data_IF_435219952465
#
_entry.id   IF_435219952465
#
_cell.length_a   1.000
_cell.length_b   1.000
_cell.length_c   1.000
_cell.angle_alpha   90.00
_cell.angle_beta   90.00
_cell.angle_gamma   90.00
#
_symmetry.space_group_name_H-M   'P 1'
#
loop_
_entity.id
_entity.type
_entity.pdbx_description
1 polymer ?
#
# COMPACT_ATOMS: atom_id res chain seq x y z
N UNK A 1 42.30 -15.63 9.88
CA UNK A 1 41.14 -14.80 9.81
C UNK A 1 41.00 -14.63 8.15
N UNK A 2 40.02 -15.23 7.42
CA UNK A 2 40.16 -15.60 6.62
C UNK A 2 39.81 -14.14 5.20
N UNK A 3 40.50 -14.37 4.18
CA UNK A 3 40.64 -13.28 3.11
C UNK A 3 39.12 -12.24 3.22
N UNK A 4 38.41 -13.68 2.80
CA UNK A 4 37.10 -13.09 2.38
C UNK A 4 36.36 -12.36 3.60
N UNK A 5 36.80 -12.69 4.94
CA UNK A 5 35.70 -11.54 5.82
C UNK A 5 36.52 -10.05 6.31
N UNK A 6 37.98 -10.17 5.81
CA UNK A 6 38.83 -8.81 5.48
C UNK A 6 37.80 -7.97 4.54
N UNK A 7 37.85 -8.76 3.21
CA UNK A 7 37.54 -7.86 1.91
C UNK A 7 35.94 -7.41 2.17
N UNK A 8 35.01 -8.18 3.19
CA UNK A 8 33.51 -8.28 3.43
C UNK A 8 33.10 -6.65 4.50
N UNK A 9 34.47 -6.89 5.10
CA UNK A 9 34.73 -6.16 6.28
C UNK A 9 34.59 -4.73 5.94
N UNK A 10 36.17 -4.50 4.86
CA UNK A 10 36.30 -3.41 4.18
C UNK A 10 35.29 -2.50 3.16
N UNK A 11 34.56 -3.52 2.68
CA UNK A 11 33.03 -3.15 1.88
C UNK A 11 32.38 -1.79 2.51
N UNK A 12 31.84 -3.39 3.81
CA UNK A 12 31.09 -2.75 4.69
C UNK A 12 31.19 -1.25 5.12
N UNK A 13 32.34 -1.23 5.79
CA UNK A 13 32.85 0.50 6.37
C UNK A 13 32.82 1.23 5.20
N UNK A 14 33.30 1.29 3.90
CA UNK A 14 33.13 2.07 2.43
C UNK A 14 31.43 2.90 2.75
N UNK A 15 30.57 1.59 2.38
CA UNK A 15 29.50 1.72 2.66
C UNK A 15 28.57 2.47 3.86
N UNK A 16 28.92 2.00 4.69
CA UNK A 16 28.74 3.01 5.78
C UNK A 16 28.92 4.28 6.04
N UNK A 17 30.36 4.56 5.35
CA UNK A 17 30.92 5.71 5.20
C UNK A 17 30.21 6.74 3.97
N UNK A 18 29.80 5.86 2.73
CA UNK A 18 29.22 6.68 1.89
C UNK A 18 27.96 6.96 2.26
N UNK A 19 26.87 6.07 3.37
CA UNK A 19 25.67 6.52 3.71
C UNK A 19 25.91 7.66 4.51
N UNK A 20 26.79 7.43 5.36
CA UNK A 20 27.37 9.11 6.27
C UNK A 20 27.47 10.50 5.09
N UNK A 21 28.37 10.42 4.25
CA UNK A 21 28.06 11.27 3.42
C UNK A 21 27.26 11.95 2.87
N UNK A 22 26.39 10.88 2.08
CA UNK A 22 25.44 11.33 1.29
C UNK A 22 24.43 11.65 2.51
N UNK A 23 24.38 11.34 4.04
CA UNK A 23 23.57 12.28 4.73
C UNK A 23 24.01 13.81 5.48
N UNK A 24 25.22 13.73 5.04
CA UNK A 24 25.97 15.11 5.56
C UNK A 24 25.93 15.85 4.54
N UNK A 25 25.81 15.51 3.29
CA UNK A 25 25.92 16.15 1.81
C UNK A 25 23.97 17.18 1.90
N UNK A 26 22.96 15.72 2.43
CA UNK A 26 21.94 16.52 2.35
C UNK A 26 21.15 17.11 3.71
N UNK A 27 22.00 17.15 4.60
CA UNK A 27 21.60 17.87 5.54
C UNK A 27 22.26 19.27 5.19
N UNK A 28 23.82 19.08 4.96
CA UNK A 28 24.84 20.49 4.54
C UNK A 28 23.98 21.57 3.22
N UNK A 29 23.31 20.81 2.36
CA UNK A 29 22.28 21.07 1.64
C UNK A 29 21.31 21.66 1.48
N UNK A 30 20.33 20.98 2.75
CA UNK A 30 19.40 21.40 3.33
C UNK A 30 19.30 22.82 3.58
N UNK A 31 20.52 23.64 3.98
CA UNK A 31 19.91 24.67 4.94
C UNK A 31 19.89 24.83 6.19
N UNK A 32 19.95 23.40 7.16
CA UNK A 32 19.29 23.25 8.39
C UNK A 32 20.42 23.37 9.32
N UNK A 33 20.62 24.36 10.01
CA UNK A 33 21.43 24.92 11.11
C UNK A 33 21.42 23.25 11.91
N UNK A 34 22.88 23.37 12.78
CA UNK A 34 22.81 21.98 13.33
C UNK A 34 22.31 21.86 14.74
N UNK A 35 21.77 23.27 15.22
CA UNK A 35 20.90 23.41 16.35
C UNK A 35 20.11 22.98 16.07
N UNK A 36 18.55 23.92 15.00
CA UNK A 36 17.44 22.94 14.42
C UNK A 36 17.58 21.66 14.67
N UNK A 37 18.51 20.71 14.16
CA UNK A 37 19.03 19.40 13.90
C UNK A 37 18.95 18.76 15.21
N UNK A 38 19.82 19.28 16.24
CA UNK A 38 19.47 18.70 17.85
C UNK A 38 18.01 18.72 18.75
N UNK A 39 17.51 19.97 18.34
CA UNK A 39 16.41 20.72 18.72
C UNK A 39 15.32 19.54 18.10
N UNK A 40 15.24 18.92 16.88
CA UNK A 40 14.80 17.99 16.31
C UNK A 40 14.37 16.83 16.73
N UNK A 41 15.37 16.52 17.52
CA UNK A 41 15.81 14.91 18.47
C UNK A 41 14.97 15.17 19.96
N UNK A 42 15.47 16.33 20.41
CA UNK A 42 15.18 16.51 21.83
C UNK A 42 13.26 16.75 21.34
N UNK A 43 13.06 17.33 20.47
CA UNK A 43 11.48 16.77 20.35
C UNK A 43 10.97 16.11 20.08
N UNK A 44 11.27 14.80 19.42
CA UNK A 44 11.23 13.88 19.33
C UNK A 44 11.09 12.98 20.41
N UNK A 45 12.09 13.27 21.17
CA UNK A 45 12.47 12.43 22.44
C UNK A 45 11.31 13.04 23.69
N UNK A 46 10.98 14.40 23.69
CA UNK A 46 10.16 14.65 24.28
C UNK A 46 8.40 14.12 24.44
N UNK A 47 8.23 13.96 22.70
CA UNK A 47 7.35 13.80 22.09
C UNK A 47 6.48 12.11 22.41
N UNK A 48 8.12 11.29 22.59
CA UNK A 48 8.10 10.06 22.84
C UNK A 48 7.72 9.56 24.03
N UNK A 49 8.68 10.45 25.19
CA UNK A 49 8.18 10.67 26.82
C UNK A 49 6.54 11.14 27.31
N UNK A 50 5.90 12.03 26.12
CA UNK A 50 4.59 12.28 26.55
C UNK A 50 3.57 11.18 25.81
N UNK A 51 3.57 10.01 25.09
CA UNK A 51 3.38 8.69 24.85
C UNK A 51 3.37 7.24 26.05
N UNK A 52 4.48 8.43 27.14
CA UNK A 52 4.05 7.10 27.81
C UNK A 52 4.08 8.05 29.27
N UNK A 53 3.13 7.55 30.59
CA UNK A 53 2.30 5.90 30.18
C UNK A 53 0.73 6.12 29.30
N UNK A 54 0.56 4.81 28.44
CA UNK A 54 -0.15 4.25 27.71
C UNK A 54 -1.08 4.42 27.86
N UNK A 55 -2.60 4.91 27.66
CA UNK A 55 -3.81 5.31 28.16
C UNK A 55 -4.29 3.67 27.66
N UNK A 56 -4.46 2.80 28.54
CA UNK A 56 -5.60 1.88 28.00
C UNK A 56 -7.04 1.70 27.78
N UNK A 57 -7.84 3.00 28.50
CA UNK A 57 -8.91 3.34 28.45
C UNK A 57 -10.21 3.12 27.40
N UNK A 58 -9.36 3.76 26.50
CA UNK A 58 -9.65 3.95 25.12
C UNK A 58 -9.99 2.97 24.30
N UNK A 59 -9.33 1.71 24.59
CA UNK A 59 -9.18 0.28 24.19
C UNK A 59 -10.72 -0.22 23.50
N UNK A 60 -12.27 -0.01 24.19
CA UNK A 60 -13.55 -0.14 24.26
C UNK A 60 -13.60 0.73 22.68
N UNK A 61 -13.59 2.00 23.08
CA UNK A 61 -13.64 3.09 22.28
C UNK A 61 -13.00 2.26 20.39
N UNK A 62 -11.98 2.01 20.77
CA UNK A 62 -11.21 1.49 19.40
C UNK A 62 -12.10 0.18 18.15
N UNK A 63 -13.03 -0.54 19.43
CA UNK A 63 -13.52 -1.85 18.77
C UNK A 63 -14.37 -1.24 17.34
N UNK A 64 -15.28 -0.30 17.41
CA UNK A 64 -15.61 0.05 16.20
C UNK A 64 -14.89 0.57 14.79
N UNK A 65 -13.92 1.66 15.41
CA UNK A 65 -12.71 1.82 14.09
C UNK A 65 -12.41 0.51 13.62
N UNK A 66 -11.47 -0.65 14.47
CA UNK A 66 -11.24 -1.63 13.57
C UNK A 66 -12.07 -2.51 12.92
N UNK A 67 -13.28 -2.27 12.95
CA UNK A 67 -14.07 -3.34 12.63
C UNK A 67 -14.02 -2.75 11.07
N UNK A 68 -14.33 -1.14 11.16
CA UNK A 68 -14.76 -0.44 9.46
C UNK A 68 -13.51 -0.90 8.99
N UNK A 69 -11.89 -0.39 9.83
CA UNK A 69 -10.82 -0.45 8.72
C UNK A 69 -10.42 -2.00 8.34
N UNK A 70 -11.06 -3.22 9.31
CA UNK A 70 -11.09 -4.43 8.42
C UNK A 70 -11.92 -5.17 7.78
N UNK A 71 -13.29 -3.92 7.38
CA UNK A 71 -14.52 -4.09 6.65
C UNK A 71 -14.10 -3.59 5.42
N UNK A 72 -13.41 -2.51 5.27
CA UNK A 72 -13.40 -1.68 4.45
C UNK A 72 -11.99 -2.05 3.62
N UNK A 73 -11.09 -2.61 4.07
CA UNK A 73 -10.01 -3.31 3.29
C UNK A 73 -10.34 -4.50 3.17
N UNK A 74 -10.95 -5.76 3.48
CA UNK A 74 -11.43 -6.75 3.08
C UNK A 74 -12.61 -7.08 1.68
N UNK A 75 -13.58 -5.89 1.96
CA UNK A 75 -14.57 -6.07 0.97
C UNK A 75 -14.05 -5.26 0.12
N UNK A 76 -13.38 -4.24 -0.09
CA UNK A 76 -13.20 -3.56 -1.09
C UNK A 76 -12.27 -4.16 -1.76
N UNK A 77 -10.98 -4.98 -0.95
CA UNK A 77 -10.22 -5.47 -1.97
C UNK A 77 -10.63 -7.00 -2.79
N UNK A 78 -11.89 -7.53 -1.99
CA UNK A 78 -13.01 -8.86 -2.77
C UNK A 78 -13.07 -8.14 -3.99
N UNK A 79 -14.05 -6.77 -3.82
CA UNK A 79 -14.49 -6.38 -5.31
C UNK A 79 -13.60 -5.75 -5.86
N UNK A 80 -12.36 -5.28 -5.72
CA UNK A 80 -11.58 -4.75 -6.79
C UNK A 80 -11.10 -6.08 -7.30
N UNK A 81 -10.73 -7.68 -6.65
CA UNK A 81 -10.09 -8.70 -7.61
C UNK A 81 -11.29 -8.89 -8.16
N UNK A 82 -12.68 -9.22 -8.03
CA UNK A 82 -13.66 -9.34 -8.67
C UNK A 82 -13.96 -9.07 -9.67
N UNK A 83 -13.87 -7.40 -9.68
CA UNK A 83 -14.08 -6.23 -11.30
C UNK A 83 -12.93 -6.27 -11.91
N UNK A 84 -11.57 -6.69 -11.84
CA UNK A 84 -10.50 -6.81 -11.94
C UNK A 84 -10.37 -8.28 -12.76
N UNK A 85 -10.83 -9.18 -12.39
CA UNK A 85 -11.06 -10.61 -13.31
C UNK A 85 -12.09 -10.18 -14.61
N UNK A 86 -13.15 -9.38 -14.00
CA UNK A 86 -14.26 -9.18 -15.56
C UNK A 86 -13.29 -8.36 -15.88
N UNK A 87 -12.39 -7.55 -16.16
CA UNK A 87 -11.90 -6.30 -16.95
C UNK A 87 -10.49 -7.06 -17.16
N UNK A 88 -10.14 -8.30 -17.05
CA UNK A 88 -8.71 -8.67 -17.18
C UNK A 88 -8.91 -9.28 -18.96
N UNK A 89 -10.04 -9.64 -19.56
CA UNK A 89 -10.13 -10.29 -20.98
C UNK A 89 -10.15 -8.79 -22.08
N UNK A 90 -10.41 -7.98 -21.08
CA UNK A 90 -10.06 -6.57 -21.89
C UNK A 90 -8.46 -6.25 -21.88
N UNK A 91 -7.71 -6.30 -20.26
CA UNK A 91 -6.74 -5.64 -20.78
C UNK A 91 -5.47 -6.53 -21.34
N UNK A 92 -6.12 -7.93 -21.39
CA UNK A 92 -4.96 -8.94 -22.12
C UNK A 92 -5.82 -9.12 -23.88
N UNK A 93 -4.91 -9.30 -24.77
CA UNK A 93 -4.94 -9.15 -26.37
C UNK A 93 -5.60 -10.54 -26.37
N UNK A 94 -6.25 -11.34 -25.89
CA UNK A 94 -6.79 -12.27 -25.68
C UNK A 94 -7.85 -12.34 -26.62
N UNK A 95 -9.42 -12.00 -26.12
CA UNK A 95 -10.69 -11.61 -26.47
C UNK A 95 -10.59 -10.51 -27.75
N UNK A 96 -9.86 -9.68 -27.76
CA UNK A 96 -9.83 -8.69 -29.33
C UNK A 96 -9.22 -8.65 -30.05
N UNK A 97 -9.59 -8.65 -31.33
CA UNK A 97 -8.52 -8.68 -32.43
C UNK A 97 -7.98 -7.58 -32.82
N UNK A 98 -8.45 -6.36 -31.91
CA UNK A 98 -7.65 -4.95 -32.55
C UNK A 98 -6.76 -4.95 -31.11
N UNK A 99 -5.66 -4.97 -31.19
CA UNK A 99 -4.48 -4.87 -30.08
C UNK A 99 -4.45 -3.34 -29.46
N UNK A 100 -5.56 -2.42 -29.75
CA UNK A 100 -5.54 -0.99 -29.90
C UNK A 100 -5.82 -0.87 -28.50
N UNK A 101 -7.21 -1.71 -28.47
CA UNK A 101 -8.42 -1.71 -27.51
C UNK A 101 -7.26 -1.39 -25.82
N UNK A 102 -6.97 -2.59 -26.24
CA UNK A 102 -5.87 -3.25 -24.47
C UNK A 102 -5.19 -2.39 -24.37
N UNK A 103 -4.22 -1.82 -25.39
CA UNK A 103 -3.30 -0.54 -25.10
C UNK A 103 -3.51 0.56 -24.61
N UNK A 104 -5.38 1.09 -25.04
CA UNK A 104 -5.49 2.08 -24.57
C UNK A 104 -6.05 2.02 -22.68
N UNK A 105 -6.61 1.10 -22.81
CA UNK A 105 -6.74 1.05 -21.36
C UNK A 105 -5.90 0.74 -20.46
N UNK A 106 -4.49 0.12 -21.06
CA UNK A 106 -3.48 -0.77 -20.15
C UNK A 106 -2.99 0.94 -19.78
N UNK A 107 -2.90 2.33 -20.55
CA UNK A 107 -2.13 3.20 -20.69
C UNK A 107 -2.57 4.29 -19.30
N UNK A 108 -4.45 4.41 -19.57
CA UNK A 108 -5.37 4.71 -18.80
C UNK A 108 -5.44 4.20 -17.35
N UNK A 109 -5.33 3.24 -17.22
CA UNK A 109 -4.70 2.48 -15.73
C UNK A 109 -3.49 2.87 -15.07
N UNK A 110 -2.25 3.00 -16.09
CA UNK A 110 -1.14 3.59 -15.87
C UNK A 110 -1.10 5.00 -15.34
N UNK A 111 -1.75 5.75 -16.02
CA UNK A 111 -1.82 7.11 -15.74
C UNK A 111 -2.38 6.95 -14.43
N UNK A 112 -4.01 6.75 -13.95
CA UNK A 112 -4.67 6.57 -12.76
C UNK A 112 -3.50 5.71 -11.79
N UNK A 113 -2.46 5.40 -11.96
CA UNK A 113 -2.19 4.37 -11.27
C UNK A 113 -0.93 5.64 -10.38
N UNK A 114 -0.18 6.12 -11.01
CA UNK A 114 0.69 7.00 -10.95
C UNK A 114 0.10 8.47 -9.74
N UNK A 115 -1.30 8.38 -10.02
CA UNK A 115 -1.93 8.78 -8.72
C UNK A 115 -1.49 8.88 -7.02
N UNK A 116 -0.90 9.75 -6.41
CA UNK A 116 -0.81 9.20 -4.95
C UNK A 116 -2.04 9.18 -4.54
N UNK A 117 -2.26 7.61 -3.75
CA UNK A 117 -3.77 7.73 -3.42
C UNK A 117 -4.60 8.35 -2.06
N UNK A 118 -3.78 9.13 -1.75
CA UNK A 118 -4.15 10.29 -0.59
C UNK A 118 -4.68 11.22 -1.56
N UNK A 119 -3.99 11.61 -2.93
CA UNK A 119 -5.38 12.58 -3.81
C UNK A 119 -6.16 11.94 -4.13
N UNK A 120 -6.57 10.68 -4.50
CA UNK A 120 -7.80 10.17 -4.78
C UNK A 120 -8.38 9.75 -3.96
N UNK A 121 -8.20 9.79 -2.70
CA UNK A 121 -9.32 9.91 -1.34
C UNK A 121 -9.78 11.41 -1.06
N UNK A 122 -8.98 12.23 -1.22
CA UNK A 122 -9.16 14.02 -0.66
C UNK A 122 -9.99 13.95 -2.10
N UNK A 123 -10.12 13.95 -3.09
CA UNK A 123 -10.77 14.15 -4.37
C UNK A 123 -11.81 13.33 -3.61
N UNK A 124 -12.25 11.97 -3.09
CA UNK A 124 -13.60 11.33 -3.07
C UNK A 124 -14.27 11.68 -1.89
N UNK A 125 -13.40 12.33 -0.62
CA UNK A 125 -14.18 12.95 0.57
C UNK A 125 -14.32 14.50 0.30
N UNK A 126 -13.98 15.22 -0.84
CA UNK A 126 -14.17 16.23 -1.51
C UNK A 126 -15.69 16.03 -2.02
N UNK A 127 -15.88 15.01 -2.90
CA UNK A 127 -17.15 14.32 -3.72
C UNK A 127 -18.43 14.61 -2.76
N UNK A 128 -17.39 13.68 -1.90
CA UNK A 128 -18.70 12.84 -1.15
C UNK A 128 -18.97 12.73 0.38
N UNK A 129 -18.26 13.69 0.35
CA UNK A 129 -18.17 14.04 2.33
C UNK A 129 -17.36 12.68 2.94
N UNK A 130 -17.10 13.45 4.23
CA UNK A 130 -16.16 12.58 5.07
C UNK A 130 -16.73 11.40 5.11
N UNK A 131 -16.15 9.96 5.59
CA UNK A 131 -16.66 8.95 6.12
C UNK A 131 -16.31 7.43 5.57
N UNK A 132 -17.08 6.36 5.46
CA UNK A 132 -16.39 5.78 5.14
C UNK A 132 -16.80 4.82 3.75
N UNK A 133 -17.74 5.51 3.03
CA UNK A 133 -17.73 5.67 1.73
C UNK A 133 -17.06 6.02 0.58
N UNK A 134 -16.35 7.28 1.18
CA UNK A 134 -15.15 7.97 0.52
C UNK A 134 -13.44 6.85 0.81
N UNK A 135 -13.43 6.45 1.77
CA UNK A 135 -12.65 5.15 2.31
C UNK A 135 -12.54 3.93 1.29
N UNK A 136 -13.79 3.79 1.27
CA UNK A 136 -13.72 2.31 0.91
C UNK A 136 -13.61 2.26 -0.73
N UNK A 137 -14.39 3.64 -1.18
CA UNK A 137 -14.19 4.01 -2.66
C UNK A 137 -13.14 3.62 -3.57
N UNK A 138 -12.00 4.95 -2.54
CA UNK A 138 -10.78 5.09 -2.61
C UNK A 138 -9.58 4.01 -2.44
N UNK A 139 -10.19 2.69 -1.82
CA UNK A 139 -9.25 1.72 -1.58
C UNK A 139 -9.47 0.70 -2.62
N UNK A 140 -11.09 0.67 -3.04
CA UNK A 140 -11.48 -0.09 -4.00
C UNK A 140 -10.54 0.33 -5.38
N UNK A 141 -10.62 1.76 -5.78
CA UNK A 141 -9.96 2.14 -6.97
C UNK A 141 -8.16 1.98 -7.10
N UNK A 142 -7.89 2.05 -6.10
CA UNK A 142 -6.05 1.82 -6.36
C UNK A 142 -6.12 0.32 -6.10
N UNK A 143 -6.88 -0.60 -5.77
CA UNK A 143 -7.04 -2.11 -5.84
C UNK A 143 -7.15 -2.78 -7.05
N UNK A 144 -8.39 -2.08 -7.68
CA UNK A 144 -8.82 -2.26 -9.20
C UNK A 144 -7.32 -2.00 -9.94
N UNK A 145 -6.62 -0.42 -10.33
CA UNK A 145 -5.47 -0.62 -10.52
C UNK A 145 -4.55 -1.29 -10.24
N UNK A 146 -4.16 -1.86 -9.08
CA UNK A 146 -3.22 -2.58 -8.66
C UNK A 146 -3.20 -4.12 -8.87
N UNK A 147 -4.11 -4.75 -8.73
CA UNK A 147 -4.75 -5.91 -9.20
C UNK A 147 -4.89 -6.06 -11.26
N UNK A 148 -5.21 -4.91 -11.19
CA UNK A 148 -5.37 -4.89 -12.81
C UNK A 148 -3.43 -5.32 -13.11
N UNK A 149 -2.68 -4.67 -12.96
CA UNK A 149 -1.72 -4.73 -13.40
C UNK A 149 -1.15 -5.95 -13.17
N UNK A 150 -0.97 -6.05 -11.82
CA UNK A 150 -0.44 -7.97 -11.21
C UNK A 150 -1.38 -8.71 -12.08
N UNK A 151 -2.34 -8.70 -12.25
CA UNK A 151 -2.88 -10.33 -13.09
C UNK A 151 -2.66 -10.11 -14.38
N UNK A 152 -2.55 -8.69 -15.32
CA UNK A 152 -2.44 -8.78 -16.82
C UNK A 152 -0.74 -9.43 -17.07
N UNK A 153 0.32 -8.61 -16.37
CA UNK A 153 1.29 -8.89 -15.97
C UNK A 153 1.80 -10.86 -16.10
N UNK A 154 0.88 -11.47 -14.63
CA UNK A 154 1.08 -13.03 -15.09
C UNK A 154 -0.22 -13.69 -16.07
N UNK A 155 -0.71 -12.99 -16.53
CA UNK A 155 -1.54 -13.16 -17.92
C UNK A 155 -0.61 -13.22 -18.64
N UNK A 156 0.32 -12.40 -19.16
CA UNK A 156 0.66 -12.63 -20.70
C UNK A 156 2.35 -12.95 -20.13
N UNK A 157 2.42 -13.75 -19.60
CA UNK A 157 3.16 -14.91 -18.90
C UNK A 157 2.97 -16.66 -19.33
N UNK A 158 1.76 -16.27 -19.49
CA UNK A 158 1.15 -18.04 -20.20
C UNK A 158 1.73 -17.94 -21.43
N UNK A 159 2.51 -19.36 -21.69
CA UNK A 159 3.13 -19.78 -22.69
C UNK A 159 1.98 -19.23 -23.99
N UNK A 160 2.92 -18.77 -25.00
CA UNK A 160 2.05 -18.17 -26.25
C UNK A 160 1.43 -20.08 -27.13
N UNK A 161 2.18 -20.60 -26.85
CA UNK A 161 2.15 -22.35 -27.54
C UNK A 161 1.08 -23.03 -27.02
N UNK A 162 1.06 -23.18 -25.32
CA UNK A 162 -0.50 -22.75 -25.04
C UNK A 162 -2.09 -22.69 -25.82
N UNK A 163 -1.69 -21.24 -25.89
CA UNK A 163 -2.84 -20.17 -26.85
C UNK A 163 -2.74 -21.05 -27.67
N UNK A 164 -2.05 -20.91 -28.61
CA UNK A 164 -1.94 -21.29 -30.04
C UNK A 164 -2.29 -23.14 -30.22
N UNK A 165 -2.13 -23.78 -29.84
CA UNK A 165 -2.22 -25.16 -29.44
C UNK A 165 -3.92 -25.36 -29.38
N UNK A 166 -4.73 -24.24 -28.47
CA UNK A 166 -5.79 -24.11 -28.34
C UNK A 166 -6.63 -24.14 -29.32
N UNK A 167 -6.17 -22.69 -29.67
CA UNK A 167 -6.78 -21.78 -30.76
C UNK A 167 -6.92 -22.89 -32.10
N UNK A 168 -5.81 -24.10 -32.63
CA UNK A 168 -5.43 -24.88 -34.18
C UNK A 168 -6.63 -25.75 -33.45
N UNK A 169 -7.10 -26.27 -32.15
CA UNK A 169 -8.46 -27.61 -31.38
C UNK A 169 -9.43 -26.49 -31.81
N UNK A 170 -9.56 -25.49 -32.51
CA UNK A 170 -10.69 -24.37 -32.58
C UNK A 170 -11.51 -24.37 -31.27
N UNK A 171 -10.61 -23.72 -30.22
CA UNK A 171 -11.47 -23.37 -29.10
C UNK A 171 -12.15 -21.65 -29.28
N UNK A 172 -12.53 -21.78 -29.08
CA UNK A 172 -13.37 -20.24 -29.04
C UNK A 172 -11.86 -19.18 -28.33
N UNK A 173 -12.47 -18.11 -28.31
CA UNK A 173 -11.89 -16.78 -27.52
C UNK A 173 -11.74 -16.92 -25.84
N UNK A 174 -12.99 -17.76 -25.55
CA UNK A 174 -13.52 -17.66 -24.20
C UNK A 174 -13.28 -18.78 -23.53
N UNK A 175 -13.42 -20.10 -24.06
CA UNK A 175 -12.69 -20.88 -23.73
C UNK A 175 -11.03 -20.84 -23.46
N UNK A 176 -10.53 -20.09 -24.22
CA UNK A 176 -9.13 -19.54 -24.03
C UNK A 176 -8.80 -19.23 -23.09
N UNK A 177 -9.25 -18.09 -22.98
CA UNK A 177 -9.41 -17.06 -21.77
C UNK A 177 -9.60 -18.07 -20.29
N UNK A 178 -10.77 -18.64 -20.08
CA UNK A 178 -11.32 -19.44 -19.11
C UNK A 178 -10.10 -20.62 -18.78
N UNK A 179 -10.02 -21.90 -19.84
CA UNK A 179 -8.93 -22.97 -19.62
C UNK A 179 -7.37 -22.04 -19.41
N UNK A 180 -7.13 -21.65 -20.18
CA UNK A 180 -5.46 -21.20 -20.48
C UNK A 180 -5.17 -20.24 -19.40
N UNK A 181 -6.20 -19.05 -19.43
CA UNK A 181 -5.47 -17.43 -18.76
C UNK A 181 -5.73 -18.37 -16.96
N UNK A 182 -7.63 -18.13 -16.68
CA UNK A 182 -7.60 -18.42 -16.01
C UNK A 182 -7.55 -19.17 -15.03
N UNK A 183 -7.05 -20.47 -15.59
CA UNK A 183 -6.62 -21.95 -14.93
C UNK A 183 -5.56 -21.64 -14.47
N UNK A 184 -4.30 -20.99 -15.19
CA UNK A 184 -3.22 -20.72 -14.93
C UNK A 184 -2.91 -19.29 -13.55
N UNK A 185 -3.74 -18.58 -13.76
CA UNK A 185 -4.05 -17.49 -12.52
C UNK A 185 -4.30 -17.88 -11.27
N UNK A 186 -5.15 -18.90 -11.32
CA UNK A 186 -5.61 -19.43 -9.80
C UNK A 186 -4.78 -19.08 -8.61
N UNK A 187 -3.24 -18.98 -8.74
CA UNK A 187 -2.46 -19.23 -7.73
C UNK A 187 -2.13 -17.42 -7.74
N UNK A 188 -1.83 -16.91 -8.44
CA UNK A 188 -1.41 -15.92 -8.74
C UNK A 188 -3.21 -14.73 -7.97
N UNK A 189 -4.22 -14.88 -8.89
CA UNK A 189 -5.15 -14.34 -7.97
C UNK A 189 -5.28 -14.27 -6.43
N UNK A 190 -4.82 -15.37 -5.55
CA UNK A 190 -4.96 -15.71 -4.63
C UNK A 190 -3.53 -14.68 -3.39
N UNK A 191 -2.82 -14.86 -4.53
CA UNK A 191 -1.37 -13.62 -3.63
C UNK A 191 -1.81 -12.63 -4.15
N UNK A 192 -2.18 -11.79 -5.37
CA UNK A 192 -2.87 -10.92 -5.64
C UNK A 192 -3.84 -10.59 -4.41
N UNK A 193 -4.74 -10.98 -3.87
CA UNK A 193 -6.15 -10.90 -3.14
C UNK A 193 -5.06 -10.57 -1.87
N UNK A 194 -3.70 -11.19 -1.25
CA UNK A 194 -3.46 -11.32 0.21
C UNK A 194 -2.92 -9.88 -0.39
N UNK A 195 -2.25 -9.77 -1.39
CA UNK A 195 -1.08 -8.69 -1.18
C UNK A 195 -2.05 -7.38 -1.27
N UNK A 196 -2.96 -7.04 -1.80
CA UNK A 196 -4.23 -6.06 -1.77
C UNK A 196 -4.47 -5.79 -0.53
N UNK A 197 -4.71 -6.41 0.26
CA UNK A 197 -5.74 -6.74 1.24
C UNK A 197 -4.68 -6.47 2.59
N UNK A 198 -3.72 -6.50 2.63
CA UNK A 198 -2.25 -6.10 3.30
C UNK A 198 -2.25 -4.49 3.51
N UNK A 199 -2.05 -4.36 1.82
CA UNK A 199 -1.79 -2.50 1.01
C UNK A 199 -3.04 -1.90 1.45
N UNK A 200 -4.13 -2.39 1.79
CA UNK A 200 -5.64 -1.63 2.14
C UNK A 200 -5.64 -1.42 3.63
N UNK A 201 -5.52 -2.28 4.25
CA UNK A 201 -4.92 -1.90 5.71
C UNK A 201 -4.37 -1.02 6.57
N UNK A 202 -3.05 -0.80 5.40
CA UNK A 202 -1.94 0.08 5.87
C UNK A 202 -2.63 1.37 4.97
N UNK A 203 -3.24 1.63 3.78
CA UNK A 203 -4.11 2.28 2.94
C UNK A 203 -4.91 2.92 4.35
N UNK A 204 -5.93 2.11 4.45
CA UNK A 204 -7.25 2.32 5.41
C UNK A 204 -6.37 3.15 6.72
N UNK A 205 -5.52 2.96 7.18
CA UNK A 205 -5.18 3.71 8.53
C UNK A 205 -4.41 5.06 7.94
N UNK A 206 -3.82 5.05 6.66
CA UNK A 206 -4.00 6.83 6.47
C UNK A 206 -4.97 7.77 5.72
N UNK A 207 -5.77 6.77 5.06
CA UNK A 207 -7.07 7.68 4.92
C UNK A 207 -7.66 8.12 5.68
N UNK A 208 -7.86 7.66 6.86
CA UNK A 208 -8.48 8.30 8.31
C UNK A 208 -7.52 9.49 8.40
N UNK A 209 -6.26 10.37 7.51
CA UNK A 209 -6.38 11.44 7.61
C UNK A 209 -7.07 12.42 7.20
N UNK A 210 -7.45 12.08 6.04
CA UNK A 210 -8.41 12.84 4.91
C UNK A 210 -9.97 12.25 5.61
N UNK A 211 -10.14 11.72 6.65
CA UNK A 211 -11.77 11.77 6.95
C UNK A 211 -12.54 10.59 6.11
N UNK A 212 -11.54 9.70 6.10
CA UNK A 212 -11.96 8.47 5.35
C UNK A 212 -12.25 7.09 5.80
N UNK A 213 -12.95 7.63 7.50
CA UNK A 213 -13.44 6.34 8.40
C UNK A 213 -12.49 5.77 9.01
N UNK A 214 -12.62 4.64 9.77
CA UNK A 214 -11.86 3.94 10.32
C UNK A 214 -10.99 3.99 11.65
N UNK A 215 -9.84 3.37 11.82
CA UNK A 215 -8.66 3.36 13.00
C UNK A 215 -7.66 4.71 12.78
N UNK A 216 -7.71 4.86 11.29
CA UNK A 216 -6.46 6.35 11.06
C UNK A 216 -7.68 7.78 11.54
N UNK A 217 -9.01 7.88 10.89
CA UNK A 217 -10.14 8.66 11.58
C UNK A 217 -9.22 9.15 13.31
N UNK A 218 -9.41 7.99 14.36
CA UNK A 218 -9.07 8.23 15.34
C UNK A 218 -7.82 7.99 16.28
N UNK A 219 -7.00 8.22 15.30
CA UNK A 219 -5.51 8.54 15.46
C UNK A 219 -5.28 9.71 14.61
N UNK A 220 -6.06 10.42 13.78
CA UNK A 220 -6.01 12.00 13.62
C UNK A 220 -6.78 12.38 14.45
N UNK A 221 -7.54 12.46 15.17
CA UNK A 221 -8.06 13.22 15.64
C UNK A 221 -7.89 13.54 17.65
N UNK A 222 -7.01 12.06 17.91
CA UNK A 222 -6.42 12.14 19.21
C UNK A 222 -5.19 12.83 18.94
N UNK A 223 -4.21 12.83 17.84
CA UNK A 223 -3.20 13.80 17.14
C UNK A 223 -3.88 14.89 17.29
N UNK A 224 -4.80 15.00 17.09
CA UNK A 224 -5.30 17.38 16.73
C UNK A 224 -5.32 17.57 18.09
N UNK A 225 -5.63 16.70 19.48
CA UNK A 225 -6.07 16.92 20.97
C UNK A 225 -4.74 17.01 21.29
N UNK A 226 -3.89 16.73 21.31
CA UNK A 226 -2.62 16.08 21.62
C UNK A 226 -2.24 15.33 23.06
N UNK A 227 -3.63 14.10 22.52
CA UNK A 227 -3.27 13.57 23.36
C UNK A 227 -2.36 12.34 22.91
N UNK A 228 -1.39 12.06 23.12
CA UNK A 228 -0.27 11.10 22.63
C UNK A 228 -0.56 10.20 23.62
N UNK A 229 -1.00 9.83 24.63
CA UNK A 229 -0.65 8.96 25.48
C UNK A 229 -2.14 7.67 25.03
N UNK A 230 -3.05 8.42 24.58
CA UNK A 230 -4.34 7.61 23.84
C UNK A 230 -3.70 7.52 22.36
N UNK A 231 -2.86 8.26 21.67
CA UNK A 231 -2.00 7.91 20.21
C UNK A 231 -1.07 6.56 20.38
N UNK A 232 -0.49 6.54 21.45
CA UNK A 232 0.20 5.26 21.57
C UNK A 232 -0.40 3.87 21.43
N UNK A 233 -1.63 3.83 22.11
CA UNK A 233 -2.48 2.29 22.24
C UNK A 233 -2.83 2.59 20.71
N UNK A 234 -3.55 3.56 20.49
CA UNK A 234 -3.81 3.43 18.39
C UNK A 234 -2.76 2.63 17.60
N UNK A 235 -1.82 3.60 18.00
CA UNK A 235 -0.37 2.99 17.16
C UNK A 235 -0.31 1.37 17.23
N UNK A 236 0.26 1.22 18.57
CA UNK A 236 0.25 -0.31 19.11
C UNK A 236 -0.95 -1.21 18.79
N UNK A 237 -1.93 -0.98 18.64
CA UNK A 237 -3.48 -1.63 17.91
C UNK A 237 -3.40 -1.30 16.36
N UNK A 238 -2.83 -0.60 15.68
CA UNK A 238 -2.44 -0.38 14.19
C UNK A 238 -1.68 -1.56 13.77
N UNK A 239 -0.73 -1.57 14.82
CA UNK A 239 0.87 -2.16 14.10
C UNK A 239 0.28 -3.97 14.86
N UNK A 240 -0.03 -4.25 15.46
CA UNK A 240 -0.80 -5.29 15.89
C UNK A 240 -1.86 -6.02 14.87
N UNK A 241 -2.51 -5.21 14.15
CA UNK A 241 -3.55 -5.26 13.05
C UNK A 241 -3.20 -5.82 11.76
N UNK A 242 -2.04 -5.12 11.68
CA UNK A 242 -1.08 -5.11 10.57
C UNK A 242 -0.51 -6.34 10.68
N UNK A 243 0.26 -6.64 11.79
CA UNK A 243 1.80 -7.55 11.85
C UNK A 243 0.28 -9.03 11.89
N UNK A 244 -0.58 -8.99 12.49
CA UNK A 244 -1.42 -9.91 12.23
C UNK A 244 -1.94 -10.88 10.61
N UNK A 245 -2.34 -9.62 9.86
CA UNK A 245 -2.91 -9.70 8.56
C UNK A 245 -1.48 -10.50 7.93
N UNK A 246 -0.57 -9.58 7.96
CA UNK A 246 1.01 -10.00 7.14
C UNK A 246 1.28 -11.41 7.40
N UNK A 247 0.86 -11.77 9.07
CA UNK A 247 0.94 -13.45 9.41
C UNK A 247 0.16 -14.20 8.93
N UNK A 248 -1.29 -13.63 8.65
CA UNK A 248 -2.43 -14.47 8.04
C UNK A 248 -2.19 -14.55 6.18
N UNK A 249 -1.38 -13.89 5.57
CA UNK A 249 -1.10 -13.36 4.03
C UNK A 249 0.35 -14.39 4.00
N UNK A 250 0.92 -14.07 4.65
CA UNK A 250 2.31 -14.81 4.70
C UNK A 250 1.94 -16.68 4.54
N UNK A 251 1.23 -16.70 5.71
CA UNK A 251 0.82 -18.04 5.71
C UNK A 251 0.04 -18.65 4.25
N UNK A 252 -0.94 -18.09 3.60
CA UNK A 252 -1.61 -18.59 3.22
C UNK A 252 -0.80 -18.76 1.75
N UNK A 253 0.00 -17.59 1.30
CA UNK A 253 1.25 -17.34 -0.11
C UNK A 253 2.58 -18.78 0.46
N UNK A 254 2.49 -19.32 1.47
CA UNK A 254 3.51 -20.49 2.08
C UNK A 254 2.60 -21.26 1.43
N UNK A 255 1.22 -21.94 2.07
CA UNK A 255 0.87 -23.04 1.48
C UNK A 255 0.59 -23.34 0.07
N UNK A 256 0.73 -22.38 -0.86
CA UNK A 256 0.70 -22.29 -2.51
C UNK A 256 2.45 -22.80 -2.95
N UNK A 257 3.01 -22.49 -2.52
CA UNK A 257 4.71 -22.56 -2.83
C UNK A 257 4.99 -24.21 -2.24
N UNK A 258 4.41 -24.82 -1.09
CA UNK A 258 4.76 -26.05 -0.37
C UNK A 258 3.80 -27.10 -1.13
N UNK A 259 2.61 -26.83 -1.77
CA UNK A 259 1.79 -28.05 -2.10
C UNK A 259 1.00 -27.38 -3.33
N UNK A 260 1.12 -27.17 -4.59
CA UNK A 260 -0.12 -26.71 -5.18
C UNK A 260 -1.37 -27.96 -5.06
N UNK A 261 -0.81 -29.47 -4.61
CA UNK A 261 -2.15 -30.20 -4.90
C UNK A 261 -2.42 -30.51 -3.05
N UNK A 262 -2.04 -30.07 -2.05
CA UNK A 262 -2.79 -29.02 -0.95
C UNK A 262 -4.17 -28.00 -0.64
N UNK A 263 -3.41 -27.11 -1.80
CA UNK A 263 -4.29 -26.04 -1.87
C UNK A 263 -5.96 -26.07 -3.02
N UNK A 264 -5.34 -26.71 -3.73
CA UNK A 264 -5.86 -26.82 -4.54
C UNK A 264 -7.07 -28.15 -4.22
N UNK A 265 -6.86 -29.30 -3.55
CA UNK A 265 -7.65 -29.99 -2.40
C UNK A 265 -8.58 -29.04 -1.41
N UNK A 266 -7.82 -28.01 -1.13
CA UNK A 266 -8.62 -27.23 0.29
C UNK A 266 -9.76 -26.21 -0.98
N UNK A 267 -9.31 -25.75 -2.18
CA UNK A 267 -9.74 -24.86 -3.02
C UNK A 267 -10.89 -25.04 -3.63
N UNK A 268 -10.92 -27.03 -4.17
CA UNK A 268 -11.30 -28.19 -4.54
C UNK A 268 -12.23 -28.70 -3.93
N UNK A 269 -12.43 -28.39 -2.36
CA UNK A 269 -13.53 -28.69 -1.54
C UNK A 269 -14.68 -28.14 -2.02
N UNK A 270 -15.50 -28.36 -3.10
CA UNK A 270 -16.01 -28.00 -4.18
C UNK A 270 -17.29 -26.70 -3.54
N UNK A 271 -17.72 -26.92 -2.28
CA UNK A 271 -18.20 -25.81 -1.84
C UNK A 271 -17.78 -25.12 -1.24
N UNK A 272 -16.78 -24.83 -1.04
CA UNK A 272 -15.92 -23.41 -0.67
C UNK A 272 -15.68 -22.67 -1.10
N UNK A 273 -15.27 -23.19 -2.83
CA UNK A 273 -15.87 -22.30 -4.09
C UNK A 273 -16.86 -22.20 -4.21
N UNK A 274 -18.06 -23.44 -4.42
CA UNK A 274 -19.38 -22.89 -4.85
C UNK A 274 -19.84 -21.87 -4.09
N UNK A 275 -19.73 -22.03 -2.72
CA UNK A 275 -20.63 -21.71 -2.21
C UNK A 275 -19.93 -20.17 -1.23
N UNK A 276 -18.58 -19.61 -1.15
CA UNK A 276 -17.71 -19.06 -0.55
C UNK A 276 -17.69 -18.27 -1.08
N UNK A 277 -16.62 -18.41 -2.24
CA UNK A 277 -16.65 -16.84 -3.59
C UNK A 277 -18.10 -15.95 -3.18
N UNK A 278 -19.27 -16.62 -3.91
CA UNK A 278 -20.34 -15.82 -3.83
C UNK A 278 -20.77 -15.18 -2.30
N UNK A 279 -20.88 -15.93 -1.67
CA UNK A 279 -21.32 -15.67 -0.16
C UNK A 279 -20.09 -14.24 0.43
N UNK A 280 -19.21 -14.07 -0.21
CA UNK A 280 -17.96 -12.90 -0.16
C UNK A 280 -18.18 -11.66 -0.71
N UNK A 281 -18.54 -12.23 -2.10
CA UNK A 281 -18.90 -11.29 -2.84
C UNK A 281 -20.30 -10.58 -2.46
N UNK A 282 -21.56 -11.12 -2.25
CA UNK A 282 -22.56 -11.15 -1.85
C UNK A 282 -22.45 -10.24 -0.62
N UNK A 283 -21.67 -10.55 0.89
CA UNK A 283 -21.72 -9.93 1.59
C UNK A 283 -20.59 -8.69 1.30
N UNK A 284 -19.90 -8.66 0.56
CA UNK A 284 -18.99 -7.43 0.17
C UNK A 284 -20.49 -6.12 -0.29
N UNK A 285 -21.41 -6.71 -1.50
CA UNK A 285 -22.37 -6.35 -2.35
C UNK A 285 -23.52 -5.37 -0.72
N UNK A 286 -23.77 -6.26 0.42
CA UNK A 286 -24.38 -6.15 1.41
C UNK A 286 -23.98 -5.36 2.45
N UNK A 287 -22.34 -5.33 2.51
CA UNK A 287 -21.89 -4.33 2.93
C UNK A 287 -21.77 -2.87 3.00
N UNK A 288 -21.44 -2.97 1.40
CA UNK A 288 -21.68 -1.36 0.81
C UNK A 288 -22.74 -0.96 0.83
N UNK A 289 -24.15 -1.78 0.75
CA UNK A 289 -25.71 -1.12 0.89
C UNK A 289 -25.92 -0.39 2.14
N UNK A 290 -25.60 -1.25 3.12
CA UNK A 290 -26.06 -1.28 4.62
C UNK A 290 -25.24 -0.74 5.35
N UNK A 291 -23.46 -0.80 5.47
CA UNK A 291 -23.16 0.11 6.24
C UNK A 291 -22.38 1.38 5.55
N UNK A 292 -22.44 1.27 4.31
CA UNK A 292 -21.91 2.35 3.87
C UNK A 292 -22.97 3.47 3.58
N UNK A 293 -22.97 4.15 4.76
CA UNK A 293 -24.53 5.53 4.41
C UNK A 293 -24.08 6.60 3.93
N UNK A 294 -24.30 6.66 2.71
CA UNK A 294 -24.65 7.93 1.78
C UNK A 294 -25.75 8.12 1.27
N UNK A 295 -26.24 9.07 1.66
CA UNK A 295 -27.51 9.78 1.12
C UNK A 295 -27.69 9.85 -0.44
N UNK A 296 -28.83 9.54 -0.97
CA UNK A 296 -28.93 9.52 -2.06
C UNK A 296 -28.76 11.38 -2.48
N UNK A 297 -29.01 11.97 -2.25
CA UNK A 297 -29.24 13.48 -2.10
C UNK A 297 -27.12 14.18 -2.45
N UNK A 298 -26.70 13.57 -1.40
CA UNK A 298 -25.16 14.01 -0.97
C UNK A 298 -24.47 13.05 -2.52
N UNK A 299 -24.96 11.43 -3.08
CA UNK A 299 -23.99 11.15 -4.00
C UNK A 299 -24.43 11.83 -5.32
N UNK A 300 -25.63 12.44 -5.72
CA UNK A 300 -26.20 12.92 -6.83
C UNK A 300 -25.45 14.86 -6.58
N UNK A 301 -25.38 15.51 -5.49
CA UNK A 301 -24.33 16.42 -5.53
C UNK A 301 -22.93 15.87 -5.82
N UNK A 302 -22.30 14.92 -5.18
CA UNK A 302 -20.71 14.60 -5.59
C UNK A 302 -20.71 14.21 -6.85
N UNK A 303 -21.70 13.77 -7.97
CA UNK A 303 -21.38 13.38 -9.59
C UNK A 303 -21.48 14.80 -9.50
N UNK A 304 -22.27 15.82 -9.48
CA UNK A 304 -22.42 17.11 -10.15
C UNK A 304 -21.38 18.14 -10.13
N UNK A 305 -21.15 17.85 -8.80
CA UNK A 305 -19.39 18.40 -8.06
C UNK A 305 -17.99 17.76 -9.21
N UNK A 306 -18.40 16.70 -9.70
CA UNK A 306 -17.33 16.05 -10.84
C UNK A 306 -16.92 16.53 -11.98
N UNK A 307 -18.08 17.25 -12.16
CA UNK A 307 -18.19 17.78 -13.39
C UNK A 307 -17.50 19.02 -13.38
N UNK A 308 -17.81 19.92 -12.19
CA UNK A 308 -17.41 20.75 -12.07
C UNK A 308 -15.53 20.64 -11.68
N UNK A 309 -15.31 19.79 -11.07
CA UNK A 309 -13.54 19.08 -11.10
C UNK A 309 -13.13 19.07 -12.16
N UNK A 310 -14.21 18.35 -13.05
CA UNK A 310 -13.44 17.76 -15.05
C UNK A 310 -12.88 18.93 -15.53
N UNK A 311 -13.83 20.61 -15.52
CA UNK A 311 -13.75 21.40 -16.46
C UNK A 311 -12.20 22.06 -15.36
N UNK A 312 -12.33 22.14 -14.45
CA UNK A 312 -10.85 22.82 -13.55
C UNK A 312 -9.73 22.28 -14.13
N UNK A 313 -9.88 20.37 -14.44
CA UNK A 313 -8.27 19.86 -14.21
C UNK A 313 -8.12 20.18 -16.12
N UNK A 314 -9.03 20.40 -16.95
CA UNK A 314 -9.24 20.93 -18.39
C UNK A 314 -8.92 22.31 -18.36
N UNK A 315 -9.24 23.25 -17.71
CA UNK A 315 -8.44 24.55 -18.02
C UNK A 315 -7.83 24.79 -16.43
N UNK A 316 -6.39 24.24 -16.56
CA UNK A 316 -5.78 24.75 -15.46
C UNK A 316 -4.72 25.84 -15.52
N UNK A 317 -4.70 26.46 -14.12
CA UNK A 317 -3.59 28.00 -14.46
C UNK A 317 -2.53 27.81 -14.56
N UNK A 318 -2.47 28.33 -15.61
CA UNK A 318 -1.11 28.02 -16.10
C UNK A 318 -0.13 28.94 -15.50
N UNK A 319 -0.15 30.22 -14.72
CA UNK A 319 0.19 31.05 -14.44
C UNK A 319 1.15 30.38 -12.61
N UNK A 320 0.46 29.25 -12.29
CA UNK A 320 0.91 28.75 -11.28
C UNK A 320 2.32 27.56 -11.50
N UNK A 321 2.35 27.37 -12.84
CA UNK A 321 3.35 26.11 -13.45
C UNK A 321 4.77 26.67 -12.76
N UNK A 322 5.20 27.64 -12.55
CA UNK A 322 6.83 27.95 -12.69
C UNK A 322 7.11 27.66 -10.89
N UNK A 323 5.82 28.29 -10.24
CA UNK A 323 5.82 27.50 -8.72
C UNK A 323 5.66 26.24 -8.29
N UNK A 324 5.13 25.13 -9.28
CA UNK A 324 4.85 24.34 -9.20
C UNK A 324 6.09 23.16 -9.73
N UNK A 325 7.35 24.13 -10.47
CA UNK A 325 8.36 23.13 -11.27
C UNK A 325 8.77 23.51 -9.80
N UNK A 326 9.10 24.05 -9.33
CA UNK A 326 10.45 24.67 -8.40
C UNK A 326 9.83 23.80 -6.56
N UNK A 327 8.73 23.36 -6.51
CA UNK A 327 8.63 22.61 -5.50
C UNK A 327 8.61 21.03 -6.24
N UNK A 328 8.06 20.79 -7.17
CA UNK A 328 8.73 19.57 -7.75
C UNK A 328 10.01 19.02 -8.06
N UNK A 329 10.90 19.96 -7.83
CA UNK A 329 12.81 19.98 -8.36
C UNK A 329 13.37 19.54 -6.44
N UNK A 330 12.22 20.19 -5.55
CA UNK A 330 12.74 20.09 -4.46
C UNK A 330 12.47 18.63 -3.74
N UNK A 331 10.97 18.16 -4.28
CA UNK A 331 9.76 16.62 -3.66
C UNK A 331 11.25 15.73 -4.33
N UNK A 332 11.60 16.21 -5.49
CA UNK A 332 12.60 14.93 -6.58
C UNK A 332 14.06 14.82 -5.62
N UNK A 333 14.79 16.12 -5.32
CA UNK A 333 15.67 16.10 -4.64
C UNK A 333 15.75 15.60 -3.42
N UNK A 334 14.46 15.19 -2.52
CA UNK A 334 14.20 14.83 -1.30
C UNK A 334 14.26 13.20 -1.53
N UNK A 335 13.78 13.04 -2.70
CA UNK A 335 13.21 11.59 -2.86
C UNK A 335 14.46 10.76 -3.03
N UNK A 336 15.32 11.45 -4.27
CA UNK A 336 16.94 10.86 -4.64
C UNK A 336 17.83 10.46 -3.07
N UNK A 337 17.90 11.93 -2.48
CA UNK A 337 18.74 12.01 -1.31
C UNK A 337 18.00 10.49 0.08
N UNK A 338 16.87 10.71 0.01
CA UNK A 338 16.42 9.38 0.68
C UNK A 338 16.13 7.87 0.24
N UNK A 339 16.56 7.78 -0.96
CA UNK A 339 16.13 6.75 -2.15
C UNK A 339 17.57 5.91 -2.49
N UNK A 340 19.26 6.91 -1.87
CA UNK A 340 20.15 6.33 -2.06
C UNK A 340 20.49 6.05 -0.89
N UNK A 341 20.50 7.34 0.97
CA UNK A 341 20.49 6.44 2.02
C UNK A 341 19.76 4.96 1.98
N UNK A 342 18.60 5.04 1.72
CA UNK A 342 17.64 3.71 1.63
C UNK A 342 18.61 2.59 1.07
N UNK A 343 19.58 2.82 0.19
CA UNK A 343 19.53 1.66 -0.56
C UNK A 343 20.75 1.57 0.19
N UNK A 344 21.68 2.11 0.46
CA UNK A 344 23.26 1.82 1.31
C UNK A 344 23.05 1.20 2.33
N UNK A 345 21.83 1.95 3.06
CA UNK A 345 21.12 1.08 4.47
C UNK A 345 21.08 -0.46 4.48
N UNK A 346 20.03 -0.55 3.27
CA UNK A 346 19.44 -1.76 3.20
C UNK A 346 20.56 -2.95 2.37
N UNK A 347 21.95 -3.00 1.54
CA UNK A 347 22.85 -3.48 1.51
C UNK A 347 23.25 -3.87 2.68
N UNK A 348 23.54 -2.75 3.86
CA UNK A 348 23.98 -3.17 5.32
C UNK A 348 23.37 -4.45 5.85
N UNK A 349 22.04 -3.82 6.04
CA UNK A 349 21.24 -4.65 6.84
C UNK A 349 20.93 -6.01 5.77
N UNK A 350 20.50 -5.99 4.82
CA UNK A 350 20.33 -7.28 4.27
C UNK A 350 21.71 -8.09 4.36
N UNK A 351 22.97 -7.63 3.76
CA UNK A 351 24.62 -8.71 4.83
C UNK A 351 24.47 -8.74 6.69
N UNK A 352 24.06 -8.33 7.11
CA UNK A 352 23.58 -8.61 8.65
C UNK A 352 21.91 -9.65 8.98
N UNK A 353 21.01 -9.55 7.60
CA UNK A 353 20.35 -10.79 7.86
C UNK A 353 20.61 -11.59 6.88
N UNK A 354 21.98 -12.40 6.40
CA UNK A 354 22.28 -13.20 5.46
C UNK A 354 22.40 -14.67 6.86
N UNK A 355 21.75 -15.45 6.52
CA UNK A 355 22.16 -16.76 7.42
C UNK A 355 23.21 -16.96 6.61
N UNK A 356 23.76 -17.22 5.63
CA UNK A 356 24.99 -17.51 5.66
C UNK A 356 26.57 -17.32 6.06
N UNK A 357 26.18 -15.67 6.79
CA UNK A 357 27.44 -14.77 6.49
C UNK A 357 27.15 -14.41 8.17
N UNK A 358 26.10 -14.27 8.78
CA UNK A 358 26.29 -14.02 10.30
C UNK A 358 25.40 -15.17 10.90
N UNK A 359 25.15 -16.04 10.72
CA UNK A 359 24.57 -17.50 11.44
C UNK A 359 23.07 -17.19 11.58
N UNK A 360 22.26 -18.57 12.06
CA UNK A 360 20.91 -18.43 11.56
C UNK A 360 19.96 -17.78 12.98
N UNK A 361 20.57 -17.67 14.43
CA UNK A 361 20.14 -16.89 15.05
C UNK A 361 19.94 -15.25 15.06
N UNK A 362 21.19 -14.88 14.48
CA UNK A 362 21.65 -13.51 14.71
C UNK A 362 20.92 -12.43 13.28
N UNK A 363 20.72 -13.27 12.37
CA UNK A 363 20.27 -13.01 10.90
C UNK A 363 18.55 -13.27 11.27
N UNK A 364 17.99 -14.12 11.82
CA UNK A 364 16.56 -14.24 12.30
C UNK A 364 15.97 -13.14 12.90
N UNK A 365 17.17 -12.65 13.99
CA UNK A 365 16.74 -11.40 14.81
C UNK A 365 16.65 -10.00 14.36
N UNK A 366 17.53 -10.06 12.89
CA UNK A 366 17.95 -9.00 12.33
C UNK A 366 16.52 -8.47 11.06
N UNK A 367 15.87 -10.03 10.69
CA UNK A 367 14.80 -10.21 9.75
C UNK A 367 13.75 -10.01 10.82
N UNK A 368 13.53 -10.16 12.00
CA UNK A 368 12.33 -9.97 12.99
C UNK A 368 12.35 -8.18 13.35
N UNK A 369 13.73 -7.75 13.58
CA UNK A 369 13.40 -6.19 13.49
C UNK A 369 12.85 -5.77 12.40
N UNK A 370 13.86 -6.13 11.34
CA UNK A 370 13.58 -5.54 10.27
C UNK A 370 11.84 -5.48 9.76
N UNK A 371 11.09 -6.64 9.94
CA UNK A 371 9.76 -7.23 9.82
C UNK A 371 8.88 -5.90 10.06
N UNK A 372 8.93 -5.63 11.88
CA UNK A 372 8.37 -4.61 12.96
C UNK A 372 8.71 -3.43 12.28
N UNK A 373 9.79 -3.30 12.02
CA UNK A 373 10.29 -1.51 11.51
C UNK A 373 8.67 -1.46 10.21
N UNK A 374 8.61 -2.36 9.46
CA UNK A 374 8.22 -2.24 7.97
C UNK A 374 6.37 -2.41 8.60
N UNK A 375 6.07 -2.97 9.57
CA UNK A 375 4.80 -3.00 10.61
C UNK A 375 4.16 -1.58 10.46
N UNK A 376 5.14 -0.53 10.74
CA UNK A 376 4.69 0.60 11.28
C UNK A 376 3.87 1.29 9.72
N UNK A 377 2.91 1.84 9.68
CA UNK A 377 2.64 2.71 8.46
C UNK A 377 3.77 4.25 8.31
N UNK A 378 4.03 4.51 7.11
CA UNK A 378 4.65 5.49 6.60
C UNK A 378 4.38 6.62 7.03
N UNK A 379 2.82 6.73 7.28
CA UNK A 379 2.70 8.01 7.88
C UNK A 379 2.57 8.30 9.18
N UNK A 380 3.16 7.22 9.79
CA UNK A 380 2.74 7.72 11.53
C UNK A 380 4.13 7.96 12.01
N UNK A 381 5.44 7.20 11.14
CA UNK A 381 6.88 7.79 10.94
C UNK A 381 6.65 9.16 10.49
N UNK A 382 6.22 9.86 9.42
CA UNK A 382 6.20 10.93 8.79
C UNK A 382 5.55 11.82 10.02
N UNK A 383 4.85 11.68 10.89
CA UNK A 383 3.86 12.41 11.73
C UNK A 383 5.13 12.84 12.99
N UNK A 384 5.79 11.45 13.41
CA UNK A 384 6.77 12.07 14.47
C UNK A 384 8.14 12.57 13.96
N UNK A 385 8.39 12.77 12.60
CA UNK A 385 9.75 12.99 12.12
C UNK A 385 9.32 15.04 12.03
N UNK A 386 8.03 14.85 11.33
CA UNK A 386 6.91 16.28 11.45
C UNK A 386 6.81 16.82 12.55
N UNK A 387 6.59 16.20 13.63
CA UNK A 387 6.61 17.12 15.19
C UNK A 387 7.60 17.38 15.73
N UNK A 388 8.99 16.47 15.59
CA UNK A 388 10.42 16.87 15.50
C UNK A 388 11.10 17.93 14.81
N UNK A 389 11.01 18.01 13.38
CA UNK A 389 11.45 18.97 13.07
C UNK A 389 10.82 19.94 12.03
N UNK A 390 9.44 19.97 12.28
CA UNK A 390 8.85 20.58 12.09
C UNK A 390 8.64 20.65 10.34
N UNK A 391 7.32 21.23 9.58
CA UNK A 391 7.44 21.35 8.05
C UNK A 391 8.96 21.45 7.03
N UNK A 392 9.57 20.56 5.88
CA UNK A 392 10.31 21.02 5.39
C UNK A 392 11.11 19.11 4.93
N UNK A 393 12.23 19.93 4.25
CA UNK A 393 12.95 18.65 3.86
C UNK A 393 13.53 17.40 4.44
N UNK A 394 14.01 18.03 5.68
CA UNK A 394 14.33 16.66 6.64
C UNK A 394 13.39 16.10 7.37
N UNK A 395 12.58 16.24 7.77
CA UNK A 395 11.17 15.31 8.37
C UNK A 395 10.88 14.65 6.77
N UNK A 396 10.42 15.21 6.11
CA UNK A 396 10.38 14.16 4.84
C UNK A 396 11.29 13.19 4.32
N UNK A 397 12.55 13.78 4.12
CA UNK A 397 13.57 12.44 3.99
C UNK A 397 13.54 11.38 5.12
N UNK A 398 13.57 11.54 6.14
CA UNK A 398 13.30 10.59 7.34
C UNK A 398 12.36 9.88 7.47
N UNK A 399 11.26 10.36 7.08
CA UNK A 399 9.99 9.42 6.51
C UNK A 399 9.88 8.64 5.55
N UNK A 400 10.63 9.10 4.25
CA UNK A 400 10.65 8.04 3.38
C UNK A 400 12.13 6.93 3.48
#
# INVERSE_FOLDING_TARGET
>A
MNLKNFIIKKSITKLASLSFIVLIIFIAYSQYDTKTFSLGFKRIQNLLGRMYPVDFSILPELKQPIIETINIALFSSVLALCTTLILLPILTNVLFKLKIIPKIFSAVFSVFRTMPFLIIAAILVSLFSTGVFSGFVSIYLINILTSAKLLKEYAEEVEIKQLEAMESLGASKFIIYKNAILSNLKPQVISVYFLTLESSIRGASVLGLVGAGGIGQRLWQELNHLRYDRVSIIIITLVILIFVIDLVSYYFRNLQNTSQLTFEKFLLRRNVVKFGIPLIIVGSILYVTNFINISHERFIIGLKQLNVLAKGIINPDLAYVPKMLSELFVSIEIALSATIFAAVTAIFTSYLSSVNLFGKYKALGVKVFINILRTFPPIIVALIFFRGFGPGAISSFFAL
#
